data_IF_493207169903
#
_entry.id   IF_493207169903
#
_cell.length_a   1.000
_cell.length_b   1.000
_cell.length_c   1.000
_cell.angle_alpha   90.00
_cell.angle_beta   90.00
_cell.angle_gamma   90.00
#
_symmetry.space_group_name_H-M   'P 1'
#
loop_
_entity.id
_entity.type
_entity.pdbx_description
1 polymer ?
#
# COMPACT_ATOMS: atom_id res chain seq x y z
N UNK A 1 -23.99 5.49 -9.43
CA UNK A 1 -23.64 5.74 -8.90
C UNK A 1 -22.46 7.39 -8.99
N UNK A 2 -22.52 8.22 -7.40
CA UNK A 2 -22.35 9.49 -8.20
C UNK A 2 -20.48 9.32 -8.16
N UNK A 3 -19.67 9.92 -8.59
CA UNK A 3 -18.74 9.93 -8.59
C UNK A 3 -17.90 10.45 -6.72
N UNK A 4 -17.05 9.54 -7.01
CA UNK A 4 -16.62 9.86 -5.72
C UNK A 4 -14.88 10.07 -5.85
N UNK A 5 -14.20 10.97 -4.91
CA UNK A 5 -12.94 11.63 -5.25
C UNK A 5 -12.21 11.70 -4.08
N UNK A 6 -10.63 11.53 -3.58
CA UNK A 6 -9.96 11.55 -2.79
C UNK A 6 -8.86 12.66 -3.02
N UNK A 7 -8.49 13.56 -1.77
CA UNK A 7 -7.33 13.61 -2.32
C UNK A 7 -6.78 13.85 -0.33
N UNK A 8 -5.06 14.00 -0.35
CA UNK A 8 -5.17 14.49 0.83
C UNK A 8 -3.88 15.47 1.14
N UNK A 9 -4.22 15.89 2.16
CA UNK A 9 -3.50 17.59 2.84
C UNK A 9 -2.13 16.96 3.20
N UNK A 10 -1.04 18.11 3.31
CA UNK A 10 -0.28 18.28 4.30
C UNK A 10 -0.54 18.14 6.02
N UNK A 11 0.05 16.83 6.49
CA UNK A 11 -0.38 16.05 7.82
C UNK A 11 -0.78 14.94 7.91
N UNK A 12 -1.61 14.80 6.49
CA UNK A 12 -1.48 13.25 6.35
C UNK A 12 -3.43 12.87 6.65
N UNK A 13 -3.91 14.22 6.96
CA UNK A 13 -5.42 13.93 6.43
C UNK A 13 -5.90 13.75 5.14
N UNK A 14 -6.87 12.49 5.15
CA UNK A 14 -7.38 12.55 3.72
C UNK A 14 -9.04 13.09 3.64
N UNK A 15 -9.42 13.48 2.66
CA UNK A 15 -10.74 14.35 2.22
C UNK A 15 -11.25 13.48 1.16
N UNK A 16 -12.82 12.61 1.34
CA UNK A 16 -13.64 11.84 0.13
C UNK A 16 -14.32 13.35 -0.23
N UNK A 17 -14.73 13.43 -1.29
CA UNK A 17 -15.75 14.26 -1.64
C UNK A 17 -16.76 13.32 -2.65
N UNK A 18 -18.09 13.80 -2.21
CA UNK A 18 -19.24 13.13 -3.43
C UNK A 18 -19.69 14.12 -4.28
N UNK A 19 -20.10 13.63 -5.48
CA UNK A 19 -20.66 14.82 -6.75
C UNK A 19 -22.11 14.63 -6.27
N UNK A 20 -22.68 15.71 -6.11
CA UNK A 20 -23.89 16.07 -5.49
C UNK A 20 -25.04 16.71 -7.19
N UNK A 21 -25.07 16.23 -7.97
CA UNK A 21 -25.96 16.83 -9.28
C UNK A 21 -27.10 17.39 -8.49
N UNK A 22 -28.01 18.95 -9.28
CA UNK A 22 -28.80 19.12 -8.90
C UNK A 22 -28.99 19.43 -10.36
N UNK A 23 -30.68 19.96 -10.22
CA UNK A 23 -31.60 20.23 -11.74
C UNK A 23 -30.40 20.97 -12.92
N UNK A 24 -29.51 21.98 -12.03
CA UNK A 24 -29.19 23.38 -12.81
C UNK A 24 -27.64 23.16 -12.40
N UNK A 25 -26.83 22.53 -11.35
CA UNK A 25 -25.40 22.31 -11.77
C UNK A 25 -24.95 21.36 -11.01
N UNK A 26 -23.75 20.91 -11.05
CA UNK A 26 -22.78 20.23 -9.95
C UNK A 26 -22.07 20.69 -9.13
N UNK A 27 -22.19 19.90 -7.86
CA UNK A 27 -21.14 20.57 -6.47
C UNK A 27 -20.26 18.96 -6.49
N UNK A 28 -19.37 19.56 -5.57
CA UNK A 28 -19.17 18.61 -4.83
C UNK A 28 -18.94 18.83 -3.35
N UNK A 29 -18.84 18.05 -2.53
CA UNK A 29 -19.32 18.16 -1.05
C UNK A 29 -18.50 17.19 -0.57
N UNK A 30 -17.77 17.52 0.78
CA UNK A 30 -17.15 16.72 1.54
C UNK A 30 -17.86 15.85 2.38
N UNK A 31 -17.65 14.46 1.61
CA UNK A 31 -18.51 13.09 2.56
C UNK A 31 -17.90 13.07 3.54
N UNK A 32 -16.46 12.50 3.61
CA UNK A 32 -15.80 12.33 5.17
C UNK A 32 -14.48 13.10 4.94
N UNK A 33 -13.77 13.13 6.18
CA UNK A 33 -12.78 13.53 6.53
C UNK A 33 -11.94 11.97 7.25
N UNK A 34 -10.39 11.64 6.81
CA UNK A 34 -10.10 10.11 7.31
C UNK A 34 -8.56 10.76 7.97
N UNK A 35 -8.69 11.05 9.22
CA UNK A 35 -7.86 10.85 10.12
C UNK A 35 -6.75 9.78 10.95
N UNK A 36 -5.65 9.82 10.24
CA UNK A 36 -4.85 8.44 10.98
C UNK A 36 -3.48 8.92 10.86
N UNK A 37 -2.92 8.94 9.73
CA UNK A 37 -1.44 9.19 9.00
C UNK A 37 -0.85 10.61 9.93
N UNK A 38 0.21 10.14 10.11
CA UNK A 38 0.85 11.59 11.29
C UNK A 38 1.78 12.36 10.57
N UNK A 39 1.60 12.27 9.14
CA UNK A 39 2.65 12.76 8.35
C UNK A 39 1.64 12.94 6.63
N UNK A 40 2.81 12.99 5.74
CA UNK A 40 2.25 13.23 4.59
C UNK A 40 1.60 11.93 3.57
N UNK A 41 0.73 11.29 3.25
CA UNK A 41 0.24 10.39 2.24
C UNK A 41 1.00 10.88 0.89
N UNK A 42 1.76 9.62 0.28
CA UNK A 42 2.08 9.90 -0.73
C UNK A 42 1.54 9.16 -1.95
N UNK A 43 0.62 8.25 -1.74
CA UNK A 43 -0.22 7.41 -2.65
C UNK A 43 -1.22 7.15 -2.06
N UNK A 44 -2.21 6.20 -2.54
CA UNK A 44 -4.09 6.05 -2.38
C UNK A 44 -4.18 5.41 -4.12
N UNK A 45 -5.11 3.79 -3.14
CA UNK A 45 -5.95 3.59 -4.17
C UNK A 45 -7.18 3.04 -3.85
N UNK A 46 -8.26 3.54 -4.76
CA UNK A 46 -9.49 2.82 -4.14
C UNK A 46 -9.63 1.23 -4.66
N UNK A 47 -10.26 0.88 -4.37
CA UNK A 47 -11.08 -0.58 -4.45
C UNK A 47 -11.62 -0.18 -5.43
N UNK A 48 -11.90 -1.49 -6.30
CA UNK A 48 -12.98 -1.69 -7.25
C UNK A 48 -14.28 -1.31 -7.32
N UNK A 49 -14.79 -1.54 -5.70
CA UNK A 49 -16.70 -1.47 -5.36
C UNK A 49 -16.53 -0.19 -4.86
N UNK A 50 -15.20 0.85 -4.73
CA UNK A 50 -15.40 1.98 -3.69
C UNK A 50 -15.80 1.91 -2.57
N UNK A 51 -15.75 0.80 -2.03
CA UNK A 51 -16.06 0.75 -0.46
C UNK A 51 -15.40 0.80 0.37
N UNK A 52 -13.51 1.22 -0.15
CA UNK A 52 -12.64 0.72 0.36
C UNK A 52 -11.23 1.47 0.12
N UNK A 53 -10.34 2.40 0.60
CA UNK A 53 -9.22 3.28 0.25
C UNK A 53 -7.87 2.40 0.58
N UNK A 54 -6.97 2.24 -0.18
CA UNK A 54 -5.34 1.64 0.52
C UNK A 54 -4.57 3.77 0.14
N UNK A 55 -3.81 3.52 1.27
CA UNK A 55 -2.65 4.67 1.56
C UNK A 55 -1.35 4.34 2.00
N UNK A 56 -0.52 4.70 1.36
CA UNK A 56 0.77 4.52 2.08
C UNK A 56 1.35 6.13 2.37
N UNK A 57 2.34 6.36 3.17
CA UNK A 57 2.43 7.65 4.05
C UNK A 57 3.94 7.65 4.21
N UNK A 58 4.60 8.70 4.65
CA UNK A 58 5.52 9.31 5.36
C UNK A 58 6.06 9.30 7.02
N UNK A 59 4.92 8.46 7.21
CA UNK A 59 4.75 7.56 8.73
C UNK A 59 5.10 6.35 8.82
N UNK A 60 5.65 5.71 7.21
CA UNK A 60 6.02 4.37 7.13
C UNK A 60 4.59 3.16 7.53
N UNK A 61 3.52 3.74 8.02
CA UNK A 61 2.17 3.11 7.49
C UNK A 61 1.88 2.86 6.17
N UNK A 62 1.26 1.48 5.90
CA UNK A 62 -0.10 1.28 4.87
C UNK A 62 -1.10 1.03 5.77
N UNK A 63 -2.31 1.84 5.32
CA UNK A 63 -3.95 1.64 6.19
C UNK A 63 -4.78 1.17 4.68
N UNK A 64 -5.74 0.19 5.03
CA UNK A 64 -6.72 0.33 4.32
C UNK A 64 -8.23 0.97 4.98
N UNK A 65 -9.09 2.13 4.49
CA UNK A 65 -10.08 2.68 5.23
C UNK A 65 -11.39 2.37 4.51
N UNK A 66 -12.42 2.38 5.51
CA UNK A 66 -13.55 1.63 5.37
C UNK A 66 -14.57 3.30 4.71
N UNK A 67 -14.52 3.45 3.33
CA UNK A 67 -15.07 4.67 3.15
C UNK A 67 -16.14 5.16 3.59
N UNK A 68 -17.38 4.04 3.53
CA UNK A 68 -18.62 4.67 4.51
C UNK A 68 -18.71 4.66 5.76
N UNK A 69 -18.06 3.58 6.48
CA UNK A 69 -18.15 4.25 7.57
C UNK A 69 -17.08 5.61 8.29
N UNK A 70 -15.88 6.19 7.22
CA UNK A 70 -15.39 7.13 7.37
C UNK A 70 -14.28 6.50 8.61
N UNK A 71 -13.38 5.53 8.77
CA UNK A 71 -12.43 4.91 9.57
C UNK A 71 -11.63 4.12 8.77
N UNK A 72 -10.54 3.94 9.68
CA UNK A 72 -9.30 2.91 9.37
C UNK A 72 -10.16 1.97 9.66
N UNK A 73 -10.43 0.74 8.47
CA UNK A 73 -10.60 -0.71 8.65
C UNK A 73 -9.33 -1.32 9.05
N UNK A 74 -7.72 -1.41 8.66
CA UNK A 74 -6.88 -1.97 8.74
C UNK A 74 -5.71 -1.16 8.87
N UNK A 75 -4.91 -1.02 9.04
CA UNK A 75 -3.23 -1.20 9.46
C UNK A 75 -2.61 -2.29 9.00
N UNK A 76 -1.77 -2.39 7.83
CA UNK A 76 -0.90 -3.27 7.58
C UNK A 76 0.50 -3.17 8.39
N UNK A 77 0.91 -4.35 7.80
CA UNK A 77 2.46 -4.18 8.53
C UNK A 77 3.31 -2.91 8.42
N UNK A 78 3.64 -2.52 9.38
CA UNK A 78 4.41 -1.47 8.97
C UNK A 78 6.06 -1.55 7.95
N UNK A 79 6.48 -0.89 6.60
CA UNK A 79 7.68 -0.41 6.78
C UNK A 79 8.76 0.22 7.70
N UNK A 80 9.94 0.04 7.26
CA UNK A 80 11.15 0.85 8.27
C UNK A 80 11.12 1.96 7.19
N UNK A 81 10.80 2.24 6.24
CA UNK A 81 10.70 3.71 5.61
C UNK A 81 9.61 4.45 4.91
N UNK A 82 9.16 5.20 4.71
CA UNK A 82 8.30 5.89 4.08
C UNK A 82 7.57 4.65 2.62
N UNK A 83 6.24 4.84 3.21
CA UNK A 83 5.45 3.82 2.06
C UNK A 83 4.79 4.77 0.68
N UNK A 84 5.75 4.92 -0.51
CA UNK A 84 5.87 5.49 -1.38
C UNK A 84 4.79 5.56 -2.61
N UNK A 85 4.42 4.39 -2.78
CA UNK A 85 3.12 3.82 -3.66
C UNK A 85 2.13 2.36 -3.38
N UNK A 86 0.99 2.65 -3.57
CA UNK A 86 0.04 1.32 -2.85
C UNK A 86 -0.40 1.02 -3.94
N UNK A 87 -1.09 -0.52 -3.96
CA UNK A 87 -1.78 -0.90 -5.28
C UNK A 87 -2.72 -1.91 -4.41
N UNK A 88 -4.09 -1.89 -5.09
CA UNK A 88 -4.88 -2.21 -5.20
C UNK A 88 -5.55 -3.55 -6.29
N UNK A 89 -5.35 -4.96 -5.87
CA UNK A 89 -6.17 -5.67 -7.03
C UNK A 89 -7.20 -5.83 -7.66
N UNK A 90 -7.35 -5.54 -8.91
CA UNK A 90 -9.01 -5.36 -9.39
C UNK A 90 -10.11 -6.62 -8.90
N UNK A 91 -8.99 -7.67 -8.59
CA UNK A 91 -10.28 -9.01 -8.25
C UNK A 91 -10.40 -8.84 -6.43
N UNK A 92 -9.57 -7.94 -5.60
CA UNK A 92 -9.50 -7.70 -4.60
C UNK A 92 -9.21 -8.86 -3.32
N UNK A 93 -8.27 -9.51 -4.33
CA UNK A 93 -7.50 -10.94 -3.70
C UNK A 93 -5.98 -10.68 -2.82
N UNK A 94 -5.96 -9.35 -3.44
CA UNK A 94 -4.34 -9.01 -2.96
C UNK A 94 -4.16 -7.06 -2.81
N UNK A 95 -3.83 -6.90 -2.07
CA UNK A 95 -3.36 -5.47 -2.13
C UNK A 95 -1.23 -5.53 -1.91
N UNK A 96 -0.80 -4.19 -2.81
CA UNK A 96 0.68 -3.56 -1.98
C UNK A 96 0.82 -2.67 -1.73
N UNK A 97 2.04 -2.93 -1.29
CA UNK A 97 2.62 -1.56 -0.84
C UNK A 97 4.32 -1.87 -1.42
N UNK A 98 4.88 -0.41 -1.71
CA UNK A 98 6.13 0.10 -1.98
C UNK A 98 6.94 0.60 -1.32
N UNK A 99 7.97 0.91 -0.61
CA UNK A 99 8.79 1.60 0.60
C UNK A 99 10.41 1.87 0.22
N UNK A 100 10.69 2.55 0.47
CA UNK A 100 12.11 3.47 0.50
C UNK A 100 12.92 2.60 1.46
N UNK A 101 12.06 1.71 2.29
CA UNK A 101 12.96 0.30 2.97
C UNK A 101 13.31 -0.63 1.55
N UNK A 102 13.42 -0.25 0.45
CA UNK A 102 13.93 -1.30 -0.36
C UNK A 102 13.05 -2.80 -0.45
N UNK A 103 11.80 -2.42 0.24
CA UNK A 103 10.71 -3.81 0.40
C UNK A 103 9.23 -2.94 -0.83
N UNK A 104 8.75 -4.15 -1.74
CA UNK A 104 7.62 -4.19 -2.16
C UNK A 104 6.56 -5.50 -0.85
N UNK A 105 5.74 -4.94 -0.64
CA UNK A 105 4.65 -6.10 0.33
C UNK A 105 3.66 -6.66 -0.62
N UNK A 106 3.34 -7.99 -0.61
CA UNK A 106 2.24 -7.93 -1.05
C UNK A 106 1.51 -8.88 -0.18
N UNK A 107 -0.06 -8.36 0.12
CA UNK A 107 -0.69 -8.79 1.25
C UNK A 107 -1.97 -9.40 0.70
N UNK A 108 -2.18 -10.72 1.22
CA UNK A 108 -3.37 -11.42 0.42
C UNK A 108 -4.49 -11.44 1.37
N UNK A 109 -5.72 -11.27 0.73
CA UNK A 109 -7.14 -11.49 1.20
C UNK A 109 -7.15 -12.73 2.05
N UNK A 110 -7.68 -12.50 3.37
CA UNK A 110 -7.65 -13.63 4.55
C UNK A 110 -9.11 -13.99 5.16
N UNK A 111 -10.72 -13.93 4.39
CA UNK A 111 -11.66 -13.39 5.09
C UNK A 111 -11.39 -14.33 6.44
N UNK A 112 -11.78 -13.09 7.26
CA UNK A 112 -11.83 -14.14 8.44
C UNK A 112 -13.72 -14.62 8.33
N UNK A 113 -13.92 -15.53 8.53
CA UNK A 113 -15.03 -16.66 8.65
C UNK A 113 -15.38 -16.56 10.08
N UNK A 114 -16.06 -16.13 10.29
CA UNK A 114 -16.85 -16.04 11.85
C UNK A 114 -18.77 -15.72 11.88
N UNK A 115 -18.84 -16.57 12.30
CA UNK A 115 -20.50 -16.66 13.54
C UNK A 115 -21.16 -16.22 13.48
N UNK A 116 -21.63 -14.73 12.24
CA UNK A 116 -22.90 -14.01 12.11
C UNK A 116 -22.93 -13.36 10.70
N UNK A 117 -22.36 -14.36 9.84
CA UNK A 117 -22.96 -14.18 8.62
C UNK A 117 -22.82 -13.00 7.71
N UNK A 118 -21.72 -11.93 7.92
CA UNK A 118 -20.57 -11.14 6.82
C UNK A 118 -19.30 -11.83 6.86
N UNK A 119 -18.89 -11.77 5.60
CA UNK A 119 -17.69 -12.20 5.69
C UNK A 119 -16.74 -10.56 5.90
N UNK A 120 -15.57 -10.58 6.73
CA UNK A 120 -14.83 -9.43 6.44
C UNK A 120 -13.85 -9.73 6.06
N UNK A 121 -12.87 -8.73 5.28
CA UNK A 121 -11.80 -9.17 4.35
C UNK A 121 -10.41 -8.88 5.25
N UNK A 122 -9.86 -9.55 5.17
CA UNK A 122 -8.79 -9.27 6.40
C UNK A 122 -7.04 -9.18 5.61
N UNK A 123 -6.45 -8.37 5.17
CA UNK A 123 -5.53 -8.53 4.73
C UNK A 123 -3.86 -8.75 5.03
N UNK A 124 -3.02 -9.70 4.96
CA UNK A 124 -1.90 -10.30 5.84
C UNK A 124 -0.57 -10.26 4.61
N UNK A 125 0.27 -9.93 5.22
CA UNK A 125 0.95 -9.64 4.67
C UNK A 125 1.86 -11.23 4.42
N UNK A 126 2.20 -11.91 2.86
CA UNK A 126 1.95 -13.00 2.38
C UNK A 126 3.37 -13.04 1.75
N UNK A 127 3.95 -12.27 1.21
CA UNK A 127 5.81 -11.67 0.63
C UNK A 127 6.11 -10.14 0.81
N UNK A 128 7.51 -10.34 0.94
CA UNK A 128 7.90 -8.99 0.78
C UNK A 128 9.34 -9.00 0.02
N UNK A 129 9.31 -8.77 -0.77
CA UNK A 129 10.42 -8.72 -2.16
C UNK A 129 11.17 -7.48 -2.16
N UNK A 130 12.77 -8.19 -2.18
CA UNK A 130 13.61 -7.19 -1.98
C UNK A 130 14.47 -7.16 -3.33
N UNK A 131 15.16 -6.24 -3.74
CA UNK A 131 15.60 -6.34 -4.97
C UNK A 131 17.13 -7.19 -4.35
N UNK A 132 17.89 -8.19 -4.75
CA UNK A 132 18.35 -9.02 -4.41
C UNK A 132 19.89 -7.95 -5.56
N UNK A 133 20.53 -7.80 -4.38
CA UNK A 133 22.33 -7.09 -5.03
C UNK A 133 22.99 -8.30 -5.20
N UNK A 134 22.88 -8.33 -6.83
CA UNK A 134 24.13 -9.43 -7.28
C UNK A 134 25.64 -8.75 -7.11
N UNK A 135 26.36 -9.43 -6.33
CA UNK A 135 27.67 -9.40 -6.32
C UNK A 135 28.54 -9.28 -7.30
N UNK A 136 29.14 -7.91 -7.61
CA UNK A 136 30.22 -7.89 -8.82
C UNK A 136 31.41 -8.96 -8.82
N UNK A 137 31.47 -9.57 -9.08
CA UNK A 137 32.55 -10.88 -9.39
C UNK A 137 33.86 -10.36 -9.62
N UNK A 138 34.80 -9.81 -8.58
CA UNK A 138 35.63 -9.47 -8.78
C UNK A 138 36.56 -10.50 -9.68
N UNK A 139 36.70 -10.15 -10.52
CA UNK A 139 37.60 -10.85 -11.35
C UNK A 139 38.69 -10.00 -11.48
N UNK A 140 39.71 -10.43 -10.35
CA UNK A 140 40.75 -10.21 -10.63
C UNK A 140 42.16 -11.00 -10.18
N UNK A 141 42.94 -11.58 -10.78
CA UNK A 141 44.20 -12.15 -10.52
C UNK A 141 43.74 -14.53 -10.25
N UNK A 142 44.00 -14.61 -11.32
CA UNK A 142 44.62 -15.98 -12.00
C UNK A 142 46.41 -16.23 -10.56
N UNK A 143 45.43 -17.49 -10.32
CA UNK A 143 47.18 -17.73 -9.07
C UNK A 143 47.62 -18.63 -10.19
N UNK A 144 48.89 -18.47 -10.50
CA UNK A 144 49.65 -19.11 -11.26
C UNK A 144 50.44 -20.06 -9.69
N UNK A 145 50.13 -21.11 -9.95
CA UNK A 145 51.16 -22.14 -9.05
C UNK A 145 52.32 -22.35 -9.29
N UNK A 146 54.03 -22.03 -8.49
CA UNK A 146 55.00 -22.58 -9.41
C UNK A 146 54.82 -24.37 -9.63
N UNK A 147 54.94 -24.19 -10.48
CA UNK A 147 55.43 -26.17 -10.76
C UNK A 147 56.92 -26.22 -9.68
N UNK A 148 56.69 -27.15 -8.72
CA UNK A 148 58.42 -27.63 -8.31
C UNK A 148 58.16 -28.79 -9.41
N UNK A 149 59.40 -28.90 -10.20
CA UNK A 149 60.04 -30.00 -10.46
C UNK A 149 61.21 -30.28 -9.85
N UNK A 150 61.18 -31.62 -9.33
CA UNK A 150 62.11 -32.16 -8.05
C UNK A 150 63.22 -33.07 -9.12
N UNK A 151 64.33 -33.04 -8.79
CA UNK A 151 65.75 -33.95 -8.81
C UNK A 151 66.09 -33.78 -10.05
#
# INVERSE_FOLDING_TARGET
>A
MNPIACCYNAGGELIIWKLHPSETNQSWKVHKSLSYHRKDVLDLQWSPDDAYLISGSVDNSCIIWDVNKGSVYQILDAHCHYVQGVAWDPLGKYVASLSSDRTCRIYVNKPQTKSKGVEKMNYVCQHIITKVEQQRGDETKVRVLPVLERK
#
